data_IF_070442941567
#
_entry.id   IF_070442941567
#
_cell.length_a   1.000
_cell.length_b   1.000
_cell.length_c   1.000
_cell.angle_alpha   90.00
_cell.angle_beta   90.00
_cell.angle_gamma   90.00
#
_symmetry.space_group_name_H-M   'P 1'
#
loop_
_entity.id
_entity.type
_entity.pdbx_description
1 polymer ?
#
# COMPACT_ATOMS: atom_id res chain seq x y z
N UNK A 1 -11.59 -22.72 -11.73
CA UNK A 1 -11.48 -22.73 -10.01
C UNK A 1 -11.04 -21.50 -9.67
N UNK A 2 -11.68 -20.59 -9.96
CA UNK A 2 -11.22 -19.00 -9.41
C UNK A 2 -12.02 -18.16 -8.80
N UNK A 3 -13.34 -19.04 -7.94
CA UNK A 3 -14.60 -18.15 -7.13
C UNK A 3 -14.72 -18.15 -5.94
N UNK A 4 -13.88 -18.87 -5.13
CA UNK A 4 -13.97 -18.46 -3.22
C UNK A 4 -13.20 -17.29 -2.70
N UNK A 5 -12.52 -16.61 -3.45
CA UNK A 5 -11.57 -15.46 -2.99
C UNK A 5 -12.57 -14.12 -2.76
N UNK A 6 -13.17 -13.60 -3.82
CA UNK A 6 -14.11 -12.42 -3.95
C UNK A 6 -15.53 -12.68 -2.72
N UNK A 7 -15.71 -13.67 -2.85
CA UNK A 7 -16.60 -14.28 -1.64
C UNK A 7 -16.22 -13.90 -0.45
N UNK A 8 -14.51 -14.37 -0.21
CA UNK A 8 -14.33 -14.06 1.49
C UNK A 8 -14.13 -12.78 1.73
N UNK A 9 -13.69 -11.79 0.50
CA UNK A 9 -13.12 -10.60 0.90
C UNK A 9 -14.63 -9.80 1.27
N UNK A 10 -15.82 -10.21 0.11
CA UNK A 10 -17.05 -9.63 0.73
C UNK A 10 -17.98 -10.01 1.99
N UNK A 11 -17.59 -11.33 2.31
CA UNK A 11 -18.34 -11.80 3.64
C UNK A 11 -16.70 -11.01 4.75
N UNK A 12 -15.99 -10.80 5.03
CA UNK A 12 -15.06 -9.94 5.74
C UNK A 12 -15.59 -8.77 5.78
N UNK A 13 -15.73 -7.69 4.90
CA UNK A 13 -16.82 -6.49 4.75
C UNK A 13 -18.07 -6.70 5.40
N UNK A 14 -19.16 -7.45 4.85
CA UNK A 14 -20.17 -7.87 5.78
C UNK A 14 -20.26 -8.09 7.62
N UNK A 15 -19.31 -8.75 7.72
CA UNK A 15 -19.27 -9.30 9.45
C UNK A 15 -18.76 -7.85 10.06
N UNK A 16 -18.30 -6.74 10.00
CA UNK A 16 -18.09 -5.97 10.90
C UNK A 16 -19.32 -4.58 11.23
N UNK A 17 -20.57 -4.55 9.83
CA UNK A 17 -21.35 -4.33 10.35
C UNK A 17 -22.25 -4.18 11.46
N UNK A 18 -22.71 -5.46 12.11
CA UNK A 18 -23.35 -5.67 12.90
C UNK A 18 -22.95 -5.49 14.41
N UNK A 19 -21.83 -4.17 14.56
CA UNK A 19 -21.02 -4.30 16.05
C UNK A 19 -21.40 -3.05 16.52
N UNK A 20 -22.10 -2.36 15.80
CA UNK A 20 -22.43 -0.65 16.28
C UNK A 20 -24.02 -0.24 15.93
N UNK A 21 -24.90 -0.53 16.47
CA UNK A 21 -25.78 0.32 16.46
C UNK A 21 -25.99 1.52 17.35
N UNK A 22 -24.92 2.68 17.27
CA UNK A 22 -25.45 3.98 17.59
C UNK A 22 -24.53 4.26 16.54
N UNK A 23 -25.29 5.58 15.88
CA UNK A 23 -25.11 6.50 14.71
C UNK A 23 -25.04 5.38 13.44
N UNK A 24 -25.50 4.79 12.96
CA UNK A 24 -24.88 3.94 11.57
C UNK A 24 -25.41 4.87 10.39
N UNK A 25 -25.31 6.31 9.72
CA UNK A 25 -25.92 7.33 9.36
C UNK A 25 -24.45 7.70 8.80
N UNK A 26 -23.45 8.54 9.49
CA UNK A 26 -22.53 8.70 9.63
C UNK A 26 -21.04 8.07 9.28
N UNK A 27 -21.49 6.62 9.72
CA UNK A 27 -20.34 5.41 9.90
C UNK A 27 -20.39 5.04 8.40
N UNK A 28 -21.39 4.77 7.97
CA UNK A 28 -22.27 4.22 6.41
C UNK A 28 -21.19 5.10 5.34
N UNK A 29 -21.53 6.52 5.83
CA UNK A 29 -20.90 7.14 4.98
C UNK A 29 -19.33 7.84 4.82
N UNK A 30 -18.75 7.85 5.88
CA UNK A 30 -17.37 7.54 6.02
C UNK A 30 -17.07 6.38 5.63
N UNK A 31 -17.34 5.06 5.76
CA UNK A 31 -16.72 4.00 5.02
C UNK A 31 -16.92 4.05 3.49
N UNK A 32 -18.15 4.60 3.12
CA UNK A 32 -18.08 4.76 1.12
C UNK A 32 -17.46 5.77 1.11
N UNK A 33 -17.12 6.69 1.48
CA UNK A 33 -16.28 8.11 0.77
C UNK A 33 -14.76 7.09 0.93
N UNK A 34 -14.30 6.30 2.33
CA UNK A 34 -13.66 6.08 2.35
C UNK A 34 -12.97 4.42 1.25
N UNK A 35 -14.12 3.72 0.76
CA UNK A 35 -13.95 2.87 -0.28
C UNK A 35 -13.59 3.25 -1.74
N UNK A 36 -14.24 4.66 -2.16
CA UNK A 36 -14.58 5.38 -2.90
C UNK A 36 -13.21 5.76 -3.45
N UNK A 37 -12.48 6.15 -2.20
CA UNK A 37 -11.20 7.19 -2.54
C UNK A 37 -10.03 6.22 -2.71
N UNK A 38 -10.40 4.46 -2.10
CA UNK A 38 -9.45 3.89 -2.07
C UNK A 38 -8.99 3.13 -3.57
N UNK A 39 -10.64 3.10 -4.16
CA UNK A 39 -10.62 3.03 -5.95
C UNK A 39 -9.09 3.94 -6.45
N UNK A 40 -9.04 5.23 -6.30
CA UNK A 40 -7.98 5.91 -7.10
C UNK A 40 -6.44 5.73 -6.53
N UNK A 41 -5.77 4.85 -8.12
CA UNK A 41 -4.63 4.46 -7.70
C UNK A 41 -3.48 5.75 -7.30
N UNK A 42 -2.36 5.17 -7.06
CA UNK A 42 -1.53 6.15 -7.05
C UNK A 42 -0.16 5.58 -8.20
N UNK A 43 0.67 6.98 -8.70
CA UNK A 43 1.18 6.87 -10.05
C UNK A 43 2.74 6.47 -9.12
N UNK A 44 3.44 5.17 -10.26
CA UNK A 44 4.14 4.75 -9.93
C UNK A 44 4.96 4.76 -10.99
N UNK A 45 6.40 4.57 -10.92
CA UNK A 45 7.50 4.73 -11.59
C UNK A 45 8.31 3.38 -11.00
N UNK A 46 8.59 2.72 -12.60
CA UNK A 46 9.20 1.26 -12.77
C UNK A 46 10.38 1.59 -13.81
N UNK A 47 11.80 0.74 -13.34
CA UNK A 47 12.81 0.48 -13.93
C UNK A 47 12.36 -0.82 -14.39
N UNK A 48 12.55 -0.55 -16.22
CA UNK A 48 12.51 -1.95 -16.64
C UNK A 48 14.41 -1.91 -17.78
N UNK A 49 14.29 -3.44 -16.79
CA UNK A 49 16.02 -3.51 -17.33
C UNK A 49 16.31 -5.28 -17.59
N UNK A 50 17.41 -5.43 -18.71
CA UNK A 50 17.62 -6.44 -19.24
C UNK A 50 19.10 -6.54 -18.27
N UNK A 51 19.68 -5.85 -17.28
CA UNK A 51 21.40 -5.71 -17.44
C UNK A 51 21.81 -4.84 -18.96
N UNK A 52 21.45 -5.01 -20.14
CA UNK A 52 22.47 -3.88 -21.07
C UNK A 52 21.65 -2.68 -21.05
N UNK A 53 20.29 -2.79 -20.81
CA UNK A 53 19.39 -1.54 -21.57
C UNK A 53 18.59 -1.53 -20.26
N UNK A 54 18.00 -0.50 -20.51
CA UNK A 54 17.43 0.17 -18.83
C UNK A 54 16.22 1.22 -19.56
N UNK A 55 15.26 1.30 -19.30
CA UNK A 55 14.12 2.31 -19.75
C UNK A 55 13.02 2.43 -18.43
N UNK A 56 12.41 3.39 -18.22
CA UNK A 56 11.70 3.99 -17.22
C UNK A 56 10.05 3.61 -17.78
N UNK A 57 9.08 2.86 -17.15
CA UNK A 57 7.57 2.87 -17.34
C UNK A 57 7.28 3.47 -16.05
N UNK A 58 6.05 3.85 -16.70
CA UNK A 58 4.78 4.57 -15.79
C UNK A 58 3.66 3.30 -15.45
N UNK A 59 3.22 3.54 -14.10
CA UNK A 59 2.51 2.63 -13.89
C UNK A 59 1.66 3.30 -12.40
N UNK A 60 0.52 2.35 -11.77
CA UNK A 60 -0.22 2.81 -11.23
C UNK A 60 -0.42 2.13 -9.74
N UNK A 61 -0.76 2.06 -8.07
CA UNK A 61 -0.41 1.41 -7.83
C UNK A 61 -1.61 1.85 -6.69
N UNK A 62 -2.40 0.47 -6.31
CA UNK A 62 -3.22 0.35 -5.16
C UNK A 62 -2.79 0.11 -3.58
N UNK A 63 -3.57 1.14 -2.88
CA UNK A 63 -2.78 0.97 -1.37
C UNK A 63 -3.85 0.49 -0.51
N UNK A 64 -3.66 -0.61 -0.22
CA UNK A 64 -4.35 -1.32 0.80
C UNK A 64 -4.23 -1.41 2.36
N UNK A 65 -4.45 -1.02 3.50
CA UNK A 65 -3.77 -1.30 4.27
C UNK A 65 -5.07 -1.80 5.49
N UNK A 66 -4.75 -3.36 5.45
CA UNK A 66 -5.70 -4.28 6.53
C UNK A 66 -6.01 -3.73 7.67
N UNK A 67 -4.35 -3.81 8.12
CA UNK A 67 -4.14 -3.92 9.42
C UNK A 67 -3.28 -3.23 9.43
N UNK A 68 -2.71 -1.85 10.51
CA UNK A 68 -2.07 -1.01 11.61
C UNK A 68 -2.28 -1.18 12.87
N UNK A 69 -1.17 -0.79 13.24
CA UNK A 69 -0.47 -1.46 15.05
C UNK A 69 -0.12 -0.20 15.28
N UNK A 70 -0.25 0.70 16.39
CA UNK A 70 -0.35 1.68 16.48
C UNK A 70 0.87 1.48 18.05
N UNK A 71 1.68 2.10 18.24
CA UNK A 71 2.88 1.98 19.07
C UNK A 71 2.07 2.36 20.77
N UNK A 72 1.72 3.18 20.15
CA UNK A 72 1.00 3.70 22.06
C UNK A 72 -0.64 3.82 21.42
N UNK A 73 -1.61 3.97 22.66
CA UNK A 73 -2.83 4.24 22.01
C UNK A 73 -2.99 5.80 22.94
N UNK A 74 -3.62 6.16 22.21
CA UNK A 74 -4.10 7.61 22.67
C UNK A 74 -5.70 7.98 22.77
N UNK A 75 -6.11 9.27 23.14
CA UNK A 75 -7.51 9.66 22.69
C UNK A 75 -8.25 9.24 20.91
N UNK A 76 -7.29 9.44 20.40
CA UNK A 76 -7.68 9.11 18.74
C UNK A 76 -7.35 7.55 18.15
N UNK A 77 -6.45 7.26 18.90
CA UNK A 77 -6.01 5.95 18.48
C UNK A 77 -6.43 4.94 19.39
N UNK A 78 -6.84 4.12 18.46
CA UNK A 78 -6.50 2.37 19.30
C UNK A 78 -5.34 1.97 18.84
N UNK A 79 -4.66 0.84 19.66
CA UNK A 79 -3.51 0.13 19.40
C UNK A 79 -3.77 -0.51 18.11
N UNK A 80 -4.85 -1.22 17.31
CA UNK A 80 -4.86 -2.07 16.73
C UNK A 80 -6.11 -1.11 15.97
N UNK A 81 -6.12 -1.07 14.78
CA UNK A 81 -7.02 -0.53 13.58
C UNK A 81 -6.99 -1.50 12.15
N UNK A 82 -8.44 -1.72 11.85
CA UNK A 82 -8.61 -2.72 10.69
C UNK A 82 -9.02 -1.86 9.72
N UNK A 83 -8.05 -1.62 8.59
CA UNK A 83 -8.61 -0.99 7.70
C UNK A 83 -8.68 0.62 8.12
N UNK A 84 -7.61 1.23 8.04
CA UNK A 84 -7.16 2.75 8.05
C UNK A 84 -7.89 3.65 7.53
N UNK A 85 -9.07 3.83 8.39
CA UNK A 85 -10.39 4.52 7.49
C UNK A 85 -10.36 6.14 8.53
N UNK A 86 -9.68 6.58 8.91
CA UNK A 86 -9.62 7.83 9.39
C UNK A 86 -8.17 8.22 9.89
N UNK A 87 -8.12 9.39 9.52
CA UNK A 87 -6.84 10.52 9.79
C UNK A 87 -6.15 9.76 10.94
N UNK A 88 -5.41 9.78 11.41
CA UNK A 88 -5.02 9.11 12.90
C UNK A 88 -3.99 10.45 13.46
N UNK A 89 -4.01 10.91 14.44
CA UNK A 89 -3.18 11.63 15.42
C UNK A 89 -2.20 10.46 16.07
N UNK A 90 -1.06 9.95 15.56
CA UNK A 90 -0.52 8.55 16.22
C UNK A 90 0.71 9.83 16.74
N UNK A 91 1.33 10.19 17.89
CA UNK A 91 2.59 10.43 18.27
C UNK A 91 3.73 9.79 18.43
N UNK A 92 3.50 8.50 18.41
CA UNK A 92 4.91 7.58 18.72
C UNK A 92 5.33 7.00 17.76
N UNK A 93 4.12 6.48 16.10
CA UNK A 93 4.47 6.28 15.52
C UNK A 93 3.50 4.64 15.25
N UNK A 94 3.87 3.67 13.88
CA UNK A 94 3.06 2.91 13.62
C UNK A 94 3.40 1.72 12.75
N UNK A 95 3.29 0.41 12.91
CA UNK A 95 3.53 -0.60 11.52
C UNK A 95 2.56 -0.63 10.80
N UNK A 96 2.24 -0.87 9.61
CA UNK A 96 1.62 -0.88 8.34
C UNK A 96 1.34 -2.28 8.21
N UNK A 97 0.57 -3.21 7.91
CA UNK A 97 0.72 -4.35 7.02
C UNK A 97 -0.28 -3.82 5.71
N UNK A 98 0.84 -4.30 4.88
CA UNK A 98 -0.29 -3.73 3.50
C UNK A 98 -0.32 -4.78 2.32
N UNK A 99 -0.74 -4.61 1.18
CA UNK A 99 -1.02 -5.07 0.12
C UNK A 99 -1.45 -3.82 -1.02
N UNK A 100 -0.43 -4.17 -2.16
CA UNK A 100 -0.06 -3.09 -2.98
C UNK A 100 -0.40 -3.93 -4.62
N UNK A 101 -1.51 -4.20 -4.93
CA UNK A 101 -1.63 -3.84 -6.26
C UNK A 101 -1.07 -2.90 -7.21
N UNK A 102 -0.30 -3.59 -7.99
CA UNK A 102 0.28 -2.59 -9.31
C UNK A 102 0.06 -3.12 -10.80
N UNK A 103 0.15 -2.24 -11.54
CA UNK A 103 -0.10 -2.48 -12.60
C UNK A 103 0.44 -1.20 -13.52
N UNK A 104 1.26 -1.78 -15.07
CA UNK A 104 2.09 -1.04 -15.71
C UNK A 104 1.43 -0.72 -16.62
N UNK A 105 1.44 0.65 -16.77
CA UNK A 105 0.34 1.19 -18.73
C UNK A 105 1.16 0.52 -20.03
N UNK A 106 2.41 0.47 -19.95
CA UNK A 106 3.33 -0.23 -21.23
C UNK A 106 3.63 -1.47 -20.35
N UNK A 107 3.87 -2.65 -20.81
CA UNK A 107 4.11 -3.66 -20.48
C UNK A 107 6.02 -3.69 -20.41
N UNK A 108 6.25 -4.17 -19.15
CA UNK A 108 7.92 -4.73 -19.79
C UNK A 108 8.32 -4.79 -20.61
N UNK A 109 9.27 -4.31 -21.37
CA UNK A 109 9.69 -4.58 -22.77
C UNK A 109 11.19 -5.35 -22.40
N UNK A 110 12.17 -5.20 -21.60
CA UNK A 110 13.12 -5.72 -21.78
C UNK A 110 13.43 -7.08 -20.53
N UNK A 111 12.34 -6.89 -19.21
CA UNK A 111 12.47 -7.46 -18.19
C UNK A 111 11.99 -8.81 -18.84
N UNK A 112 10.30 -8.72 -19.38
CA UNK A 112 9.54 -9.85 -19.67
C UNK A 112 8.95 -9.68 -18.75
N UNK A 113 8.82 -9.05 -17.58
CA UNK A 113 7.67 -8.69 -16.55
C UNK A 113 5.83 -9.01 -17.07
N UNK A 114 5.06 -9.37 -16.67
CA UNK A 114 4.10 -9.24 -16.38
C UNK A 114 3.56 -7.61 -16.17
N UNK A 115 2.87 -6.79 -16.76
CA UNK A 115 1.72 -5.62 -16.45
C UNK A 115 1.14 -5.80 -14.95
N UNK A 116 0.64 -6.85 -14.72
CA UNK A 116 0.11 -6.91 -13.25
C UNK A 116 1.01 -7.59 -12.38
N UNK A 117 1.45 -7.03 -11.26
CA UNK A 117 1.79 -7.30 -9.96
C UNK A 117 1.35 -7.32 -8.47
N UNK A 118 1.18 -7.98 -7.62
CA UNK A 118 0.77 -7.85 -6.22
C UNK A 118 1.70 -8.17 -5.23
N UNK A 119 2.16 -6.71 -4.72
CA UNK A 119 2.84 -6.85 -3.44
C UNK A 119 2.60 -6.97 -1.94
N UNK A 120 2.94 -7.77 -0.91
CA UNK A 120 2.67 -7.79 0.12
C UNK A 120 3.82 -7.22 0.91
N UNK A 121 3.25 -6.77 2.22
CA UNK A 121 4.31 -6.25 2.81
C UNK A 121 4.05 -6.26 4.55
N UNK A 122 5.24 -5.45 5.04
CA UNK A 122 5.17 -4.42 6.29
C UNK A 122 6.04 -3.55 6.35
N UNK A 123 5.47 -2.32 7.19
CA UNK A 123 6.71 -1.17 7.31
C UNK A 123 6.32 -0.57 8.33
N UNK A 124 7.19 -0.01 9.00
CA UNK A 124 7.25 1.04 10.39
C UNK A 124 7.28 2.46 10.33
N UNK A 125 6.30 3.10 10.71
CA UNK A 125 6.10 4.47 10.32
C UNK A 125 6.20 5.49 11.58
N UNK A 126 7.80 6.16 11.64
CA UNK A 126 8.09 7.15 12.39
C UNK A 126 7.82 8.67 12.37
N UNK A 127 6.88 9.07 13.53
CA UNK A 127 7.06 10.80 13.09
C UNK A 127 8.44 11.50 13.49
N UNK A 128 8.80 12.55 12.30
CA UNK A 128 9.63 13.45 12.30
C UNK A 128 9.52 14.35 13.47
N UNK A 129 8.86 14.73 13.88
CA UNK A 129 8.81 15.98 14.48
C UNK A 129 7.33 15.34 15.73
N UNK A 130 7.39 16.03 16.86
CA UNK A 130 6.71 15.92 17.77
C UNK A 130 5.15 16.24 17.82
N UNK A 131 4.47 16.43 16.34
CA UNK A 131 3.53 17.14 16.17
C UNK A 131 2.56 15.58 16.04
N UNK A 132 3.20 14.49 16.15
CA UNK A 132 2.50 12.91 15.41
C UNK A 132 2.74 12.59 14.08
N UNK A 133 1.99 12.09 13.59
CA UNK A 133 2.35 11.42 11.96
C UNK A 133 2.47 12.58 10.73
N UNK A 134 2.01 13.54 11.28
CA UNK A 134 2.09 14.82 10.40
C UNK A 134 3.28 15.16 8.95
N UNK A 135 4.27 14.67 9.91
CA UNK A 135 5.45 14.90 9.12
C UNK A 135 6.47 13.28 9.46
N UNK A 136 6.33 12.50 8.54
CA UNK A 136 6.59 11.04 9.03
C UNK A 136 7.35 10.29 8.09
N UNK A 137 8.23 9.31 8.46
CA UNK A 137 9.28 8.48 7.57
C UNK A 137 8.97 7.23 7.65
N UNK A 138 9.33 6.27 6.42
CA UNK A 138 9.15 5.01 6.67
C UNK A 138 9.90 4.15 6.01
N UNK A 139 10.29 2.74 6.90
CA UNK A 139 10.86 1.84 6.22
C UNK A 139 9.98 0.06 6.83
N UNK A 140 10.38 -0.13 5.41
CA UNK A 140 9.45 -1.59 5.16
C UNK A 140 10.41 -2.73 4.74
N UNK A 141 9.50 -3.59 4.27
CA UNK A 141 10.20 -4.86 3.74
C UNK A 141 8.35 -5.14 2.89
N UNK A 142 8.69 -5.30 1.47
CA UNK A 142 7.51 -6.37 0.49
C UNK A 142 7.99 -7.51 -0.19
N UNK A 143 7.18 -8.04 -0.63
CA UNK A 143 7.41 -9.28 -1.43
C UNK A 143 6.14 -8.68 -2.45
N UNK A 144 6.52 -8.79 -3.96
CA UNK A 144 6.19 -8.56 -4.91
C UNK A 144 6.18 -10.10 -5.94
N UNK A 145 4.75 -10.11 -5.88
CA UNK A 145 4.46 -11.33 -6.82
C UNK A 145 3.85 -11.06 -8.09
N UNK A 146 4.94 -11.19 -9.60
CA UNK A 146 4.79 -10.63 -10.55
C UNK A 146 5.31 -11.88 -11.51
N UNK A 147 4.78 -12.48 -12.55
CA UNK A 147 5.05 -13.70 -13.03
C UNK A 147 5.96 -12.61 -14.37
N UNK A 148 7.23 -13.55 -14.28
CA UNK A 148 8.22 -13.71 -15.82
C UNK A 148 7.74 -14.50 -16.44
N UNK A 149 7.54 -13.97 -17.89
CA UNK A 149 7.15 -14.53 -19.14
C UNK A 149 8.54 -15.29 -19.89
N UNK A 150 9.41 -15.02 -19.10
CA UNK A 150 10.75 -15.59 -20.21
C UNK A 150 11.63 -16.63 -19.17
N UNK A 151 11.80 -16.03 -18.07
CA UNK A 151 12.49 -17.10 -17.15
C UNK A 151 11.65 -17.71 -15.93
N UNK A 152 10.24 -17.61 -15.94
CA UNK A 152 9.36 -18.44 -15.12
C UNK A 152 9.53 -18.14 -13.52
N UNK A 153 10.49 -17.23 -13.29
CA UNK A 153 10.62 -16.76 -12.01
C UNK A 153 9.87 -15.69 -11.44
N UNK A 154 8.77 -16.13 -10.47
CA UNK A 154 7.46 -15.64 -9.99
C UNK A 154 7.92 -14.62 -8.48
N UNK A 155 8.32 -13.28 -8.91
CA UNK A 155 8.38 -12.41 -7.54
C UNK A 155 9.32 -12.22 -7.36
N UNK A 156 9.58 -11.21 -6.28
CA UNK A 156 10.82 -11.00 -6.12
C UNK A 156 10.86 -10.20 -4.36
N UNK A 157 11.54 -9.89 -3.38
CA UNK A 157 11.81 -9.02 -2.02
C UNK A 157 12.04 -7.62 -2.69
N UNK A 158 11.77 -6.69 -2.02
CA UNK A 158 12.16 -5.41 -1.89
C UNK A 158 12.19 -5.14 -0.53
N UNK A 159 13.22 -3.59 -0.36
CA UNK A 159 13.44 -2.67 1.06
C UNK A 159 12.42 -1.51 0.32
N UNK A 160 11.76 -1.07 1.40
CA UNK A 160 10.70 0.24 0.68
C UNK A 160 11.12 1.12 1.96
N UNK A 161 10.96 2.20 1.46
CA UNK A 161 11.22 3.68 2.16
C UNK A 161 10.29 4.76 1.73
N UNK A 162 9.88 5.44 2.47
CA UNK A 162 9.21 6.49 2.29
C UNK A 162 8.76 7.88 2.87
N UNK A 163 8.42 9.13 2.39
CA UNK A 163 8.20 10.38 3.39
C UNK A 163 6.80 10.77 3.13
N UNK A 164 6.57 11.10 4.24
CA UNK A 164 4.63 11.29 4.36
C UNK A 164 4.78 12.67 4.91
N UNK A 165 3.52 13.25 4.36
CA UNK A 165 2.74 14.39 4.78
C UNK A 165 1.59 14.62 5.14
N UNK A 166 1.72 15.71 6.05
CA UNK A 166 -0.26 15.87 5.88
C UNK A 166 -0.77 14.36 7.09
N UNK A 167 0.04 14.04 7.86
CA UNK A 167 -0.78 13.12 8.17
C UNK A 167 -0.94 11.86 7.36
N UNK A 168 0.25 11.49 6.28
CA UNK A 168 0.33 10.37 5.60
C UNK A 168 -0.35 10.73 4.47
N UNK A 169 -0.98 11.55 4.16
CA UNK A 169 -2.22 11.71 2.80
C UNK A 169 -1.92 11.74 1.52
N UNK A 170 -0.43 12.34 1.70
CA UNK A 170 0.61 12.84 0.69
C UNK A 170 2.12 11.96 0.94
N UNK A 171 2.71 11.52 -0.24
CA UNK A 171 3.72 10.78 0.38
C UNK A 171 5.11 10.81 -0.90
N UNK A 172 6.26 10.26 -0.94
CA UNK A 172 6.89 9.89 -1.95
C UNK A 172 7.24 8.18 -1.19
N UNK A 173 7.13 7.17 -2.44
CA UNK A 173 7.83 6.13 -1.82
C UNK A 173 9.17 5.77 -2.28
N UNK A 174 9.89 5.20 -1.78
CA UNK A 174 11.16 4.28 -3.12
C UNK A 174 11.28 3.06 -2.64
N UNK A 175 11.09 2.05 -3.44
CA UNK A 175 12.12 0.97 -3.50
C UNK A 175 12.83 0.26 -3.82
N UNK A 176 14.08 -0.15 -3.29
CA UNK A 176 14.90 -1.20 -3.81
C UNK A 176 14.45 -2.54 -3.96
N UNK A 177 14.52 -3.27 -4.79
CA UNK A 177 14.10 -4.30 -5.36
C UNK A 177 15.45 -5.33 -5.58
N UNK A 178 14.86 -6.45 -4.91
CA UNK A 178 16.66 -7.84 -5.45
C UNK A 178 16.23 -8.07 -6.24
N UNK A 179 15.65 -7.81 -7.82
CA UNK A 179 15.79 -8.47 -8.43
C UNK A 179 16.20 -6.61 -10.20
N UNK A 180 17.70 -7.54 -10.86
CA UNK A 180 17.71 -6.72 -11.65
C UNK A 180 17.34 -6.36 -12.40
N UNK A 181 15.77 -6.57 -12.92
CA UNK A 181 15.25 -6.19 -13.47
C UNK A 181 14.13 -5.07 -13.60
N UNK A 182 14.03 -4.81 -12.47
CA UNK A 182 13.73 -3.83 -11.83
C UNK A 182 13.82 -3.56 -10.76
N UNK A 183 14.81 -3.11 -10.59
CA UNK A 183 15.72 -2.45 -8.97
C UNK A 183 14.73 -1.31 -8.62
N UNK A 184 14.56 -0.53 -9.30
CA UNK A 184 13.98 0.82 -8.29
C UNK A 184 12.79 1.33 -8.66
N UNK A 185 11.85 1.13 -7.74
CA UNK A 185 10.89 2.07 -8.04
C UNK A 185 10.32 2.96 -7.15
N UNK A 186 9.73 4.19 -7.87
CA UNK A 186 9.57 5.61 -6.77
C UNK A 186 7.98 5.96 -7.29
N UNK A 187 7.23 6.01 -5.76
CA UNK A 187 5.40 6.31 -6.50
C UNK A 187 5.52 7.36 -5.71
N UNK A 188 4.76 7.98 -6.26
CA UNK A 188 4.12 9.53 -5.22
C UNK A 188 2.75 8.62 -4.61
N UNK A 189 2.41 8.71 -3.64
CA UNK A 189 1.85 8.16 -2.54
C UNK A 189 0.42 8.99 -2.39
N UNK A 190 -0.19 8.50 -2.45
CA UNK A 190 -1.73 9.03 -2.57
C UNK A 190 -2.19 8.37 -1.35
N UNK A 191 -2.58 8.82 -0.33
CA UNK A 191 -3.18 7.48 0.79
C UNK A 191 -4.68 8.64 1.08
N UNK A 192 -6.06 8.00 0.99
CA UNK A 192 -7.38 8.55 1.24
C UNK A 192 -7.81 7.43 2.46
N UNK A 193 -8.44 8.85 3.29
CA UNK A 193 -8.87 8.05 4.77
C UNK A 193 -10.55 8.20 4.65
#
# INVERSE_FOLDING_TARGET
MKKPFIIIFFSLVTLNSSVFAQDTTDYQKMYTSWAMMQIIPSPVIFQDSDGKNSKVQFGLRWQLIPLNISFRSNKYTTPLQFFKINPVRRFTGSMDIFVQPEWTVTGFKYSGLSRFGLSAGSRIILPIKGDGEKISFSVGAKYTHRNDNLTGKNGYWSAEGGLYFLFGFVGLQFSYNFDERSRYNIGFYLKYF
#
